data_IF_443206755249
#
_entry.id   IF_443206755249
#
_cell.length_a   1.000
_cell.length_b   1.000
_cell.length_c   1.000
_cell.angle_alpha   90.00
_cell.angle_beta   90.00
_cell.angle_gamma   90.00
#
_symmetry.space_group_name_H-M   'P 1'
#
loop_
_entity.id
_entity.type
_entity.pdbx_description
1 polymer ?
#
# COMPACT_ATOMS: atom_id res chain seq x y z
N UNK A 1 2.88 20.24 -10.35
CA UNK A 1 3.18 20.43 -11.78
C UNK A 1 3.46 19.28 -12.30
N UNK A 2 3.02 19.12 -13.37
CA UNK A 2 3.79 17.44 -13.87
C UNK A 2 5.41 17.19 -14.03
N UNK A 3 5.54 16.73 -13.94
CA UNK A 3 7.32 16.20 -14.30
C UNK A 3 7.41 15.76 -15.84
N UNK A 4 6.99 15.96 -16.30
CA UNK A 4 6.18 15.72 -18.16
C UNK A 4 6.55 17.29 -18.65
N UNK A 5 5.60 18.10 -17.94
CA UNK A 5 5.58 19.21 -18.34
C UNK A 5 7.12 20.61 -17.80
N UNK A 6 7.49 19.67 -16.51
CA UNK A 6 9.03 20.38 -16.39
C UNK A 6 9.83 20.37 -17.22
N UNK A 7 9.97 18.79 -17.68
CA UNK A 7 10.79 18.38 -18.99
C UNK A 7 10.62 19.18 -19.82
N UNK A 8 9.61 19.09 -20.36
CA UNK A 8 9.11 20.35 -21.73
C UNK A 8 9.57 21.51 -21.40
N UNK A 9 9.37 22.31 -20.39
CA UNK A 9 9.94 23.78 -20.17
C UNK A 9 11.46 23.85 -20.05
N UNK A 10 12.29 23.00 -19.31
CA UNK A 10 13.66 23.00 -19.78
C UNK A 10 14.45 22.50 -20.66
N UNK A 11 13.56 21.64 -21.74
CA UNK A 11 13.73 21.51 -23.18
C UNK A 11 13.78 22.69 -24.30
N UNK A 12 12.70 23.62 -23.50
CA UNK A 12 12.08 24.68 -24.23
C UNK A 12 11.13 24.33 -25.66
N UNK A 13 10.17 23.16 -25.06
CA UNK A 13 9.35 22.83 -25.97
C UNK A 13 8.22 23.17 -26.14
N UNK A 14 7.30 23.77 -26.75
CA UNK A 14 5.80 24.43 -26.78
C UNK A 14 4.69 23.12 -26.50
N UNK A 15 4.08 23.60 -25.56
CA UNK A 15 2.90 22.60 -25.39
C UNK A 15 1.95 21.52 -26.16
N UNK A 16 2.24 21.77 -27.43
CA UNK A 16 1.76 21.35 -28.84
C UNK A 16 2.81 19.74 -29.12
N UNK A 17 4.36 19.86 -28.66
CA UNK A 17 5.45 19.17 -29.33
C UNK A 17 4.80 17.94 -29.01
N UNK A 18 5.10 16.78 -29.79
CA UNK A 18 5.16 15.25 -29.40
C UNK A 18 6.45 14.84 -28.43
N UNK A 19 6.31 14.63 -27.34
CA UNK A 19 7.30 14.50 -26.40
C UNK A 19 7.62 13.51 -26.54
N UNK A 20 7.08 12.59 -27.48
CA UNK A 20 7.87 11.27 -27.35
C UNK A 20 8.56 10.82 -28.70
N UNK A 21 9.17 12.34 -29.35
CA UNK A 21 10.38 12.17 -30.27
C UNK A 21 11.42 12.77 -29.30
N UNK A 22 11.89 13.23 -28.33
CA UNK A 22 12.61 14.02 -27.95
C UNK A 22 13.02 12.98 -26.23
N UNK A 23 14.69 12.94 -26.17
CA UNK A 23 14.90 12.68 -25.56
C UNK A 23 14.76 13.10 -23.65
N UNK A 24 14.30 12.61 -22.57
CA UNK A 24 14.12 13.18 -21.30
C UNK A 24 15.74 13.55 -21.21
N UNK A 25 15.63 14.85 -20.56
CA UNK A 25 17.02 15.28 -19.95
C UNK A 25 16.66 15.39 -18.36
N UNK A 26 15.57 15.37 -17.31
CA UNK A 26 15.58 15.78 -16.16
C UNK A 26 16.33 14.28 -15.41
N UNK A 27 16.66 14.55 -14.74
CA UNK A 27 18.21 12.94 -14.74
C UNK A 27 16.87 12.17 -13.67
N UNK A 28 16.10 12.39 -13.13
CA UNK A 28 14.64 11.19 -13.02
C UNK A 28 13.64 10.44 -13.93
N UNK A 29 13.88 11.06 -15.01
CA UNK A 29 13.26 10.50 -16.26
C UNK A 29 14.45 9.96 -16.97
N UNK A 30 15.12 9.91 -16.87
CA UNK A 30 16.37 9.02 -18.24
C UNK A 30 16.24 7.67 -17.41
N UNK A 31 15.71 6.97 -16.79
CA UNK A 31 15.59 5.66 -16.00
C UNK A 31 14.41 5.20 -16.06
N UNK A 32 14.02 4.16 -16.08
CA UNK A 32 12.59 3.86 -15.08
C UNK A 32 13.09 3.37 -13.77
N UNK A 33 14.05 3.25 -12.90
CA UNK A 33 14.60 3.39 -12.00
C UNK A 33 14.37 4.19 -11.14
N UNK A 34 15.02 5.54 -11.79
CA UNK A 34 15.44 6.60 -11.03
C UNK A 34 14.19 7.38 -11.17
N UNK A 35 13.15 7.15 -12.13
CA UNK A 35 11.52 7.80 -11.78
C UNK A 35 11.07 6.61 -10.83
N UNK A 36 11.19 5.53 -10.92
CA UNK A 36 10.42 4.95 -9.51
C UNK A 36 10.81 4.98 -8.05
N UNK A 37 11.86 5.75 -8.14
CA UNK A 37 12.53 6.27 -6.92
C UNK A 37 11.73 7.65 -6.67
N UNK A 38 11.65 8.14 -7.44
CA UNK A 38 11.04 9.96 -7.63
C UNK A 38 9.68 9.64 -7.16
N UNK A 39 9.10 8.48 -7.67
CA UNK A 39 7.31 7.93 -7.19
C UNK A 39 7.50 8.14 -5.74
N UNK A 40 8.27 6.99 -6.02
CA UNK A 40 8.46 6.51 -3.84
C UNK A 40 8.71 8.02 -3.11
N UNK A 41 9.43 8.24 -3.32
CA UNK A 41 9.82 10.08 -2.73
C UNK A 41 8.66 11.22 -2.45
N UNK A 42 8.25 10.55 -3.60
CA UNK A 42 6.92 11.77 -3.61
C UNK A 42 5.50 11.39 -3.01
N UNK A 43 5.19 10.11 -2.89
CA UNK A 43 3.86 9.80 -2.86
C UNK A 43 4.01 8.27 -2.06
N UNK A 44 5.71 8.05 -1.44
CA UNK A 44 5.65 6.64 -0.95
C UNK A 44 5.34 7.02 0.82
N UNK A 45 4.47 6.49 1.37
CA UNK A 45 4.56 7.11 2.59
C UNK A 45 5.53 6.38 3.39
N UNK A 46 6.34 7.34 3.95
CA UNK A 46 7.83 7.26 4.68
C UNK A 46 7.68 6.54 5.95
N UNK A 47 6.25 6.25 6.79
CA UNK A 47 5.83 5.69 7.95
C UNK A 47 4.86 4.61 7.28
N UNK A 48 4.36 4.06 6.22
CA UNK A 48 4.21 3.13 5.72
C UNK A 48 3.81 1.36 6.78
N UNK A 49 5.56 1.24 6.93
CA UNK A 49 5.67 -0.02 7.86
C UNK A 49 4.96 0.44 9.44
N UNK A 50 5.23 1.52 9.76
CA UNK A 50 5.06 1.63 11.33
C UNK A 50 3.28 2.02 11.19
N UNK A 51 2.78 2.69 10.21
CA UNK A 51 1.48 2.85 10.15
C UNK A 51 0.53 1.37 10.03
N UNK A 52 0.78 0.47 8.70
CA UNK A 52 0.52 -0.44 9.07
C UNK A 52 0.77 -1.37 10.13
N UNK A 53 1.96 -1.28 11.21
CA UNK A 53 2.32 -2.09 12.31
C UNK A 53 0.75 -0.99 13.13
N UNK A 54 0.68 -0.26 13.33
CA UNK A 54 -0.01 0.36 14.16
C UNK A 54 -1.65 -0.13 13.86
N UNK A 55 -2.05 0.38 12.85
CA UNK A 55 -3.20 -0.54 12.36
C UNK A 55 -3.37 -2.15 12.22
N UNK A 56 -2.44 -2.68 12.69
CA UNK A 56 -2.15 -4.56 12.75
C UNK A 56 -2.66 -4.31 14.20
N UNK A 57 -1.99 -3.26 15.26
CA UNK A 57 -1.89 -3.64 16.86
C UNK A 57 -3.60 -3.57 17.02
N UNK A 58 -4.43 -2.11 16.42
CA UNK A 58 -5.80 -1.79 16.77
C UNK A 58 -6.85 -2.80 15.55
N UNK A 59 -6.33 -3.58 14.99
CA UNK A 59 -7.25 -4.57 13.31
C UNK A 59 -7.90 -5.30 14.70
N UNK A 60 -9.23 -5.58 14.85
CA UNK A 60 -10.26 -6.48 15.43
C UNK A 60 -11.32 -6.47 14.16
N UNK A 61 -11.88 -7.73 14.23
CA UNK A 61 -13.15 -7.84 13.31
C UNK A 61 -14.05 -6.95 13.58
N UNK A 62 -14.90 -7.20 15.01
CA UNK A 62 -15.41 -5.75 15.51
C UNK A 62 -17.16 -7.15 14.98
N UNK A 63 -17.33 -5.70 13.80
CA UNK A 63 -18.89 -6.00 13.39
C UNK A 63 -18.75 -6.40 11.52
N UNK A 64 -17.49 -6.61 10.97
CA UNK A 64 -16.78 -6.79 9.83
C UNK A 64 -17.71 -8.40 9.21
N UNK A 65 -17.47 -8.69 8.56
CA UNK A 65 -17.45 -10.26 8.04
C UNK A 65 -16.04 -10.57 8.45
N UNK A 66 -16.33 -12.29 8.51
CA UNK A 66 -15.04 -12.54 8.37
C UNK A 66 -14.00 -12.18 7.19
N UNK A 67 -14.71 -12.48 5.64
CA UNK A 67 -14.16 -11.81 4.38
C UNK A 67 -13.46 -10.22 4.79
N UNK A 68 -14.43 -9.58 5.01
CA UNK A 68 -13.63 -8.10 5.21
C UNK A 68 -12.31 -7.84 5.99
N UNK A 69 -12.72 -8.68 7.28
CA UNK A 69 -11.27 -8.65 8.14
C UNK A 69 -10.57 -9.55 8.15
N UNK A 70 -10.39 -10.58 7.08
CA UNK A 70 -9.33 -11.30 6.33
C UNK A 70 -9.01 -10.61 5.61
N UNK A 71 -9.76 -10.13 4.76
CA UNK A 71 -8.71 -8.62 3.60
C UNK A 71 -8.14 -7.69 4.38
N UNK A 72 -8.69 -6.82 5.34
CA UNK A 72 -8.08 -6.16 5.98
C UNK A 72 -6.65 -6.80 5.71
N UNK A 73 -6.73 -7.38 7.52
CA UNK A 73 -5.42 -8.18 8.00
C UNK A 73 -4.35 -8.83 7.21
N UNK A 74 -4.83 -9.33 6.42
CA UNK A 74 -3.78 -9.68 4.94
C UNK A 74 -2.87 -8.83 4.48
N UNK A 75 -3.82 -7.76 4.30
CA UNK A 75 -3.02 -6.65 3.37
C UNK A 75 -2.28 -5.80 4.53
N UNK A 76 -2.39 -5.38 5.88
CA UNK A 76 -1.59 -5.31 6.91
C UNK A 76 -0.37 -5.84 7.90
N UNK A 77 -0.78 -7.42 7.51
CA UNK A 77 0.37 -8.26 7.43
C UNK A 77 1.48 -8.41 6.41
N UNK A 78 1.24 -8.27 5.12
CA UNK A 78 1.80 -8.02 3.96
C UNK A 78 2.66 -7.28 4.35
N UNK A 79 2.83 -5.85 4.12
CA UNK A 79 2.89 -4.37 4.83
C UNK A 79 4.24 -4.53 6.10
N UNK A 80 3.79 -5.28 7.22
CA UNK A 80 4.82 -5.78 8.15
C UNK A 80 5.09 -7.05 8.58
N UNK A 81 6.53 -6.76 8.04
CA UNK A 81 7.39 -8.33 8.40
C UNK A 81 7.47 -8.75 9.37
N UNK A 82 6.84 -9.51 10.27
CA UNK A 82 6.54 -10.29 11.29
C UNK A 82 6.71 -11.89 11.13
N UNK A 83 7.04 -12.13 12.07
CA UNK A 83 6.84 -13.90 11.94
C UNK A 83 5.57 -14.47 12.05
N UNK A 84 5.74 -15.96 11.19
CA UNK A 84 4.16 -16.20 11.27
C UNK A 84 3.36 -16.93 11.97
N UNK A 85 4.38 -16.77 13.62
CA UNK A 85 3.70 -17.12 14.76
C UNK A 85 3.24 -16.20 15.23
N UNK A 86 3.50 -15.00 15.02
CA UNK A 86 3.07 -13.78 15.92
C UNK A 86 1.76 -13.20 14.94
N UNK A 87 1.69 -13.33 13.80
CA UNK A 87 0.35 -13.68 13.19
C UNK A 87 -0.87 -13.89 13.17
N UNK A 88 -0.60 -15.14 13.42
CA UNK A 88 -1.46 -16.38 13.98
C UNK A 88 -2.30 -15.97 15.54
N UNK A 89 -1.14 -15.31 16.26
CA UNK A 89 -1.83 -14.74 17.64
C UNK A 89 -2.76 -13.47 17.64
N UNK A 90 -2.03 -12.56 16.91
CA UNK A 90 -3.02 -11.06 16.36
C UNK A 90 -4.14 -11.67 15.82
N UNK A 91 -4.26 -12.35 14.53
CA UNK A 91 -5.05 -12.67 13.83
C UNK A 91 -6.67 -13.08 15.16
N UNK A 92 -6.11 -14.17 15.78
CA UNK A 92 -6.78 -14.89 16.60
C UNK A 92 -7.57 -14.14 17.76
N UNK A 93 -6.72 -12.60 18.48
CA UNK A 93 -7.09 -12.08 19.15
C UNK A 93 -8.14 -11.19 18.59
N UNK A 94 -7.75 -10.87 17.46
CA UNK A 94 -8.65 -9.92 16.80
C UNK A 94 -9.79 -10.34 16.48
N UNK A 95 -10.70 -11.41 16.32
CA UNK A 95 -11.32 -12.29 15.99
C UNK A 95 -12.94 -12.05 16.81
N UNK A 96 -13.77 -11.52 16.06
CA UNK A 96 -15.19 -11.55 17.20
C UNK A 96 -15.46 -13.09 17.75
N UNK A 97 -14.94 -13.99 18.88
CA UNK A 97 -16.02 -15.04 19.00
C UNK A 97 -17.11 -15.45 19.42
N UNK A 98 -18.22 -14.44 19.46
CA UNK A 98 -19.31 -14.61 19.37
C UNK A 98 -19.78 -14.90 17.94
N UNK A 99 -19.37 -15.15 16.65
CA UNK A 99 -19.50 -15.36 15.03
C UNK A 99 -19.06 -16.82 15.47
N UNK A 100 -18.05 -17.29 16.09
CA UNK A 100 -17.11 -18.33 15.83
C UNK A 100 -18.51 -19.24 16.86
N UNK A 101 -18.80 -18.99 17.83
CA UNK A 101 -19.20 -19.82 19.13
C UNK A 101 -21.09 -20.28 17.78
N UNK A 102 -21.42 -19.11 17.21
CA UNK A 102 -22.73 -19.34 16.50
C UNK A 102 -22.32 -20.07 15.46
N UNK A 103 -21.22 -20.12 14.15
CA UNK A 103 -20.97 -20.83 13.32
C UNK A 103 -20.48 -22.62 14.30
N UNK A 104 -20.13 -22.98 15.52
CA UNK A 104 -20.16 -23.95 16.01
C UNK A 104 -20.90 -24.61 16.28
N UNK A 105 -22.41 -23.75 16.70
CA UNK A 105 -23.67 -24.09 17.08
C UNK A 105 -24.47 -25.01 16.04
N UNK A 106 -24.00 -24.66 15.02
CA UNK A 106 -24.28 -24.83 13.87
C UNK A 106 -24.20 -25.97 12.67
N UNK A 107 -23.06 -26.34 13.57
CA UNK A 107 -22.51 -28.09 12.88
C UNK A 107 -23.28 -29.01 13.96
N UNK A 108 -23.78 -29.31 14.73
CA UNK A 108 -24.39 -30.02 15.76
C UNK A 108 -25.95 -30.03 14.85
#
# INVERSE_FOLDING_TARGET
MSVLKENAIIQHLSSTTHLASYPCILPHLLSLNTFLDKLKDIFGDKFEKQNAKKALDFCKQGNWTIEEYNSLFSSLVYAVDLTKQYWCNKYWNGLNIKILEVALQQED
#
